data_IF_880279928295
#
_entry.id   IF_880279928295
#
_cell.length_a   1.000
_cell.length_b   1.000
_cell.length_c   1.000
_cell.angle_alpha   90.00
_cell.angle_beta   90.00
_cell.angle_gamma   90.00
#
_symmetry.space_group_name_H-M   'P 1'
#
loop_
_entity.id
_entity.type
_entity.pdbx_description
1 polymer ?
#
# COMPACT_ATOMS: atom_id res chain seq x y z
N UNK A 1 -18.67 -28.01 -14.94
CA UNK A 1 -17.59 -28.63 -14.14
C UNK A 1 -16.97 -27.85 -13.31
N UNK A 2 -17.60 -28.06 -12.12
CA UNK A 2 -17.80 -26.61 -10.62
C UNK A 2 -15.70 -26.20 -10.69
N UNK A 3 -15.46 -25.03 -10.54
CA UNK A 3 -14.08 -24.86 -10.03
C UNK A 3 -14.46 -24.94 -8.46
N UNK A 4 -13.63 -26.20 -8.07
CA UNK A 4 -13.16 -26.11 -6.60
C UNK A 4 -12.02 -24.90 -6.49
N UNK A 5 -12.89 -23.50 -5.19
CA UNK A 5 -11.95 -22.72 -4.98
C UNK A 5 -11.05 -23.85 -3.55
N UNK A 6 -10.03 -23.69 -3.96
CA UNK A 6 -8.80 -24.24 -3.19
C UNK A 6 -9.06 -22.94 -1.87
N UNK A 7 -9.24 -23.19 -0.99
CA UNK A 7 -9.21 -22.08 0.34
C UNK A 7 -7.58 -22.67 1.05
N UNK A 8 -7.01 -21.72 0.61
CA UNK A 8 -5.25 -22.04 1.00
C UNK A 8 -5.95 -21.77 2.66
N UNK A 9 -5.84 -22.86 3.59
CA UNK A 9 -5.99 -22.97 4.78
C UNK A 9 -5.32 -22.20 5.93
N UNK A 10 -4.11 -21.01 5.19
CA UNK A 10 -3.16 -20.22 5.97
C UNK A 10 -3.42 -18.69 5.24
N UNK A 11 -4.39 -18.34 5.26
CA UNK A 11 -5.05 -17.40 4.37
C UNK A 11 -6.49 -16.61 5.34
N UNK A 12 -6.26 -15.77 6.07
CA UNK A 12 -7.32 -14.92 7.24
C UNK A 12 -7.39 -13.61 6.48
N UNK A 13 -8.33 -13.56 6.13
CA UNK A 13 -9.08 -12.37 5.82
C UNK A 13 -9.83 -11.29 7.05
N UNK A 14 -9.59 -10.14 7.28
CA UNK A 14 -9.77 -9.59 8.26
C UNK A 14 -10.24 -8.25 7.88
N UNK A 15 -11.71 -7.62 8.06
CA UNK A 15 -12.42 -6.77 7.77
C UNK A 15 -12.45 -5.68 9.17
N UNK A 16 -11.72 -4.73 9.28
CA UNK A 16 -12.04 -4.00 10.60
C UNK A 16 -11.41 -3.15 10.57
N UNK A 17 -11.09 -2.57 11.67
CA UNK A 17 -9.94 -1.52 12.43
C UNK A 17 -8.57 -1.81 12.59
N UNK A 18 -7.60 -2.28 11.95
CA UNK A 18 -6.38 -2.67 12.16
C UNK A 18 -5.46 -2.36 13.42
N UNK A 19 -5.49 -1.30 13.71
CA UNK A 19 -5.20 -0.82 15.39
C UNK A 19 -6.02 -2.31 15.95
N UNK A 20 -7.04 -2.42 16.33
CA UNK A 20 -7.77 -3.22 17.06
C UNK A 20 -7.46 -4.26 16.83
N UNK A 21 -7.35 -4.48 15.49
CA UNK A 21 -6.61 -6.02 15.40
C UNK A 21 -5.63 -6.22 16.33
N UNK A 22 -4.61 -5.26 15.86
CA UNK A 22 -2.97 -5.69 16.28
C UNK A 22 -3.15 -5.74 18.36
N UNK A 23 -3.67 -4.47 18.61
CA UNK A 23 -4.16 -5.08 20.59
C UNK A 23 -4.68 -6.52 20.79
N UNK A 24 -4.97 -7.04 20.35
CA UNK A 24 -5.60 -8.74 20.17
C UNK A 24 -4.01 -9.49 19.84
N UNK A 25 -3.34 -8.98 19.02
CA UNK A 25 -2.17 -10.04 18.51
C UNK A 25 -1.27 -10.41 19.68
N UNK A 26 -0.28 -11.45 19.29
CA UNK A 26 0.82 -11.43 20.43
C UNK A 26 1.98 -10.75 19.81
N UNK A 27 3.19 -10.33 20.75
CA UNK A 27 4.09 -10.04 20.18
C UNK A 27 5.22 -10.95 19.17
N UNK A 28 5.65 -10.61 18.14
CA UNK A 28 6.55 -10.59 17.13
C UNK A 28 5.50 -12.39 16.44
N UNK A 29 3.85 -11.90 16.38
CA UNK A 29 3.34 -12.89 15.98
C UNK A 29 3.47 -13.13 13.87
N UNK A 30 4.05 -12.15 13.62
CA UNK A 30 3.93 -12.11 12.23
C UNK A 30 6.18 -12.05 11.99
N UNK A 31 6.58 -12.37 10.97
CA UNK A 31 7.64 -12.46 10.70
C UNK A 31 7.93 -11.07 9.85
N UNK A 32 6.95 -10.61 8.99
CA UNK A 32 6.77 -9.56 7.96
C UNK A 32 5.46 -9.10 8.06
N UNK A 33 5.22 -7.78 8.47
CA UNK A 33 4.26 -6.96 7.56
C UNK A 33 4.60 -6.01 6.70
N UNK A 34 3.79 -5.96 5.51
CA UNK A 34 3.68 -5.00 4.52
C UNK A 34 2.14 -4.16 4.73
N UNK A 35 2.66 -3.08 5.08
CA UNK A 35 1.23 -1.75 5.44
C UNK A 35 1.03 -1.02 4.46
N UNK A 36 0.03 -0.54 4.19
CA UNK A 36 -0.40 0.78 3.23
C UNK A 36 -1.07 1.83 4.04
N UNK A 37 -0.57 2.55 5.11
CA UNK A 37 -1.68 3.04 5.57
C UNK A 37 -2.36 4.39 5.34
N UNK A 38 -3.32 5.11 5.76
CA UNK A 38 -3.27 6.78 5.35
C UNK A 38 -2.67 7.45 5.05
N UNK A 39 -2.33 8.09 3.86
CA UNK A 39 -1.06 9.60 4.28
C UNK A 39 -1.68 10.44 4.95
N UNK A 40 -2.74 10.85 5.69
CA UNK A 40 -3.05 11.97 5.70
C UNK A 40 -3.30 13.05 5.32
N UNK A 41 -3.08 13.20 3.93
CA UNK A 41 -2.91 13.91 2.53
C UNK A 41 -4.56 14.51 2.00
N UNK A 42 -5.58 13.92 2.67
CA UNK A 42 -6.84 14.20 2.52
C UNK A 42 -7.31 13.84 0.95
N UNK A 43 -8.32 13.86 0.39
CA UNK A 43 -8.85 13.48 -0.83
C UNK A 43 -8.47 14.19 -2.18
N UNK A 44 -7.22 14.14 -1.93
CA UNK A 44 -6.08 14.39 -3.14
C UNK A 44 -6.51 14.09 -4.73
N UNK A 45 -7.62 14.41 -5.18
CA UNK A 45 -7.95 13.77 -6.50
C UNK A 45 -7.23 15.11 -7.91
N UNK A 46 -6.60 14.29 -8.79
CA UNK A 46 -5.67 14.91 -9.60
C UNK A 46 -6.88 15.65 -11.00
N UNK A 47 -7.43 17.31 -10.38
CA UNK A 47 -7.85 17.85 -11.68
C UNK A 47 -7.78 17.16 -13.08
N UNK A 48 -8.58 16.13 -13.37
CA UNK A 48 -8.22 15.61 -15.01
C UNK A 48 -8.86 17.02 -15.88
N UNK A 49 -8.15 17.48 -16.52
CA UNK A 49 -8.55 18.15 -17.72
C UNK A 49 -9.65 17.73 -19.01
N UNK A 50 -10.34 16.90 -19.10
CA UNK A 50 -10.88 15.87 -19.51
C UNK A 50 -12.25 15.32 -19.06
N UNK A 51 -13.55 16.04 -20.24
CA UNK A 51 -14.82 15.49 -20.03
C UNK A 51 -15.33 14.42 -19.73
N UNK A 52 -14.54 13.40 -20.07
CA UNK A 52 -14.39 11.94 -19.70
C UNK A 52 -13.81 11.54 -17.88
N UNK A 53 -13.86 11.84 -17.12
CA UNK A 53 -13.29 11.75 -15.68
C UNK A 53 -14.61 12.00 -14.52
N UNK A 54 -15.95 12.89 -15.35
CA UNK A 54 -17.03 12.74 -14.47
C UNK A 54 -17.42 11.98 -13.84
N UNK A 55 -17.23 10.45 -14.31
CA UNK A 55 -18.03 9.09 -13.52
C UNK A 55 -17.16 8.80 -13.04
N UNK A 56 -15.62 8.63 -12.97
CA UNK A 56 -14.50 8.01 -11.96
C UNK A 56 -14.60 9.16 -10.82
N UNK A 57 -14.82 10.53 -11.02
CA UNK A 57 -14.99 11.25 -9.61
C UNK A 57 -15.95 11.49 -8.68
N UNK A 58 -16.95 11.27 -8.98
CA UNK A 58 -18.30 9.87 -8.23
C UNK A 58 -18.04 9.06 -7.33
N UNK A 59 -17.60 8.40 -8.32
CA UNK A 59 -17.27 6.89 -7.34
C UNK A 59 -15.91 6.96 -6.32
N UNK A 60 -15.54 7.78 -6.09
CA UNK A 60 -14.52 7.83 -5.17
C UNK A 60 -14.31 9.27 -4.21
N UNK A 61 -15.50 10.33 -4.53
CA UNK A 61 -15.57 11.65 -3.73
C UNK A 61 -15.72 11.45 -2.82
N UNK A 62 -16.18 10.40 -2.00
CA UNK A 62 -17.35 10.62 -0.44
C UNK A 62 -15.98 9.99 0.28
N UNK A 63 -14.63 9.68 0.00
CA UNK A 63 -13.86 8.91 0.86
C UNK A 63 -13.04 9.90 2.15
N UNK A 64 -13.66 9.92 2.74
CA UNK A 64 -12.75 10.65 3.74
C UNK A 64 -11.33 9.63 4.75
N UNK A 65 -11.31 8.23 4.70
CA UNK A 65 -10.31 7.01 5.24
C UNK A 65 -9.17 8.28 5.37
N UNK A 66 -8.60 9.33 4.19
CA UNK A 66 -7.39 9.70 4.00
C UNK A 66 -6.80 11.17 4.47
N UNK A 67 -7.81 11.15 5.59
CA UNK A 67 -7.68 12.69 5.63
C UNK A 67 -7.09 12.83 7.08
N UNK A 68 -6.81 11.90 7.73
CA UNK A 68 -5.34 11.70 9.04
C UNK A 68 -4.79 10.93 8.43
N UNK A 69 -3.50 10.27 9.01
CA UNK A 69 -2.12 9.71 9.15
C UNK A 69 -2.44 9.04 10.56
N UNK A 70 -2.19 7.47 10.50
CA UNK A 70 -2.70 6.91 11.84
C UNK A 70 -2.24 7.28 13.01
N UNK A 71 -2.53 7.17 14.08
CA UNK A 71 -1.71 7.43 15.48
C UNK A 71 -0.48 6.93 15.88
N UNK A 72 0.42 7.00 16.34
CA UNK A 72 1.93 6.87 16.42
C UNK A 72 1.38 5.34 17.66
N UNK A 73 0.65 5.04 18.22
CA UNK A 73 -0.02 4.32 18.69
C UNK A 73 0.36 2.42 17.36
N UNK A 74 -0.65 3.19 16.37
CA UNK A 74 -0.75 2.52 15.20
C UNK A 74 1.04 1.26 14.84
N UNK A 75 2.16 2.29 14.76
CA UNK A 75 3.30 2.27 14.58
C UNK A 75 4.35 1.49 15.63
N UNK A 76 3.59 1.83 16.55
CA UNK A 76 4.19 1.26 18.14
C UNK A 76 3.47 -0.46 18.30
N UNK A 77 2.18 -0.45 17.75
CA UNK A 77 1.42 -2.18 17.45
C UNK A 77 1.84 -2.95 16.19
N UNK A 78 2.44 -2.19 15.39
CA UNK A 78 2.74 -3.07 13.98
C UNK A 78 3.74 -3.01 14.29
N UNK A 79 4.92 -2.46 15.54
CA UNK A 79 6.80 -3.07 15.96
C UNK A 79 6.57 -4.30 16.48
N UNK A 80 5.45 -4.47 17.16
CA UNK A 80 5.28 -5.22 18.92
C UNK A 80 4.83 -6.29 17.91
N UNK A 81 3.58 -6.42 17.14
CA UNK A 81 2.72 -7.59 16.32
C UNK A 81 4.02 -8.50 15.36
N UNK A 82 5.53 -7.41 14.92
CA UNK A 82 5.74 -7.99 13.62
C UNK A 82 7.72 -7.91 13.86
N UNK A 83 8.09 -8.95 13.23
CA UNK A 83 9.48 -8.98 13.69
C UNK A 83 10.27 -7.98 12.74
N UNK A 84 10.10 -7.85 11.45
CA UNK A 84 10.16 -7.06 10.19
C UNK A 84 8.96 -6.19 9.75
N UNK A 85 9.62 -5.00 9.28
CA UNK A 85 8.15 -3.74 8.77
C UNK A 85 8.54 -3.72 6.97
N UNK A 86 7.85 -3.42 6.29
CA UNK A 86 7.75 -2.53 5.19
C UNK A 86 6.51 -1.55 5.28
N UNK A 87 6.88 -0.16 5.41
CA UNK A 87 5.60 0.73 5.40
C UNK A 87 5.32 1.44 4.51
N UNK A 88 4.34 1.57 3.56
CA UNK A 88 4.49 2.65 2.42
C UNK A 88 4.28 3.92 2.91
N UNK A 89 4.71 4.94 1.94
CA UNK A 89 4.15 6.14 2.35
C UNK A 89 5.32 6.93 3.56
N UNK A 90 5.86 6.38 3.53
CA UNK A 90 7.22 6.50 4.68
C UNK A 90 8.00 8.31 4.63
N UNK A 91 7.77 8.82 3.31
CA UNK A 91 8.00 10.23 3.24
C UNK A 91 6.22 11.35 4.17
N UNK A 92 5.63 10.91 4.54
CA UNK A 92 4.36 11.49 4.95
C UNK A 92 4.34 11.38 6.45
N UNK A 93 4.93 10.20 6.91
CA UNK A 93 5.19 9.99 8.53
C UNK A 93 6.45 10.72 9.20
N UNK A 94 6.19 11.57 9.83
CA UNK A 94 7.54 12.20 10.84
C UNK A 94 7.75 11.53 11.51
N UNK A 95 7.46 10.69 12.45
CA UNK A 95 8.16 9.71 12.99
C UNK A 95 8.50 8.21 12.51
N UNK A 96 8.50 8.45 11.21
CA UNK A 96 9.07 6.93 10.61
C UNK A 96 9.89 7.68 9.79
N UNK A 97 11.21 7.72 10.12
CA UNK A 97 12.48 8.49 9.14
C UNK A 97 12.99 7.20 9.12
N UNK A 98 13.18 6.28 7.84
CA UNK A 98 13.83 4.70 8.04
C UNK A 98 15.52 5.19 7.69
N UNK A 99 16.62 4.17 8.20
CA UNK A 99 17.84 4.32 7.80
C UNK A 99 17.69 3.51 6.40
N UNK A 100 16.85 2.73 6.12
CA UNK A 100 16.52 1.66 4.66
C UNK A 100 15.13 2.17 4.28
N UNK A 101 15.63 2.41 2.71
CA UNK A 101 14.34 2.99 2.08
C UNK A 101 14.14 2.22 0.58
N UNK A 102 12.83 1.69 0.48
CA UNK A 102 12.50 0.67 -0.68
C UNK A 102 11.65 2.16 -1.75
N UNK A 103 12.21 2.73 -3.11
CA UNK A 103 11.60 3.12 -4.03
C UNK A 103 11.23 2.30 -5.01
N UNK A 104 9.93 2.49 -5.46
CA UNK A 104 8.84 1.85 -6.46
C UNK A 104 9.03 3.00 -7.32
N UNK A 105 9.24 2.89 -8.75
CA UNK A 105 9.16 3.58 -9.66
C UNK A 105 8.16 3.05 -10.31
N UNK A 106 7.11 3.78 -10.83
CA UNK A 106 5.86 4.10 -11.68
C UNK A 106 5.50 3.61 -13.14
N UNK A 107 6.95 4.45 -13.70
CA UNK A 107 6.92 4.71 -15.11
C UNK A 107 6.05 4.71 -15.69
N UNK A 108 5.14 6.08 -15.35
CA UNK A 108 4.43 6.32 -15.79
C UNK A 108 4.12 7.79 -16.38
N UNK A 109 5.18 7.85 -17.03
CA UNK A 109 5.20 8.93 -18.25
C UNK A 109 5.32 10.24 -17.42
N UNK A 110 4.68 11.61 -18.33
CA UNK A 110 4.49 12.60 -17.54
C UNK A 110 3.09 12.95 -17.20
N UNK A 111 2.56 12.04 -16.08
CA UNK A 111 1.01 12.41 -15.81
C UNK A 111 1.27 13.34 -14.16
N UNK A 112 0.76 13.52 -13.92
CA UNK A 112 0.30 14.14 -12.76
C UNK A 112 0.35 13.66 -11.34
N UNK A 113 0.43 12.93 -11.26
CA UNK A 113 0.66 11.59 -10.40
C UNK A 113 2.22 11.49 -10.11
N UNK A 114 2.53 11.36 -8.46
CA UNK A 114 3.61 11.24 -8.12
C UNK A 114 4.58 10.03 -8.93
N UNK A 115 5.79 9.86 -9.37
CA UNK A 115 6.29 9.22 -10.31
C UNK A 115 6.67 7.73 -9.64
N UNK A 116 7.07 8.05 -8.51
CA UNK A 116 7.79 6.78 -7.14
C UNK A 116 6.93 7.21 -6.20
N UNK A 117 7.03 6.04 -5.07
CA UNK A 117 6.44 5.95 -3.83
C UNK A 117 7.49 5.25 -2.95
N UNK A 118 7.26 5.85 -1.62
CA UNK A 118 8.53 5.56 -0.88
C UNK A 118 8.42 4.57 0.35
N UNK A 119 8.96 3.51 0.41
CA UNK A 119 8.15 2.34 1.90
C UNK A 119 9.63 2.47 2.67
N UNK A 120 9.35 2.34 3.96
CA UNK A 120 10.21 2.82 4.97
C UNK A 120 10.51 0.73 5.12
N UNK A 121 12.18 0.25 5.53
CA UNK A 121 12.41 -0.74 5.66
C UNK A 121 12.74 -0.93 6.97
N UNK A 122 12.55 -1.37 7.75
CA UNK A 122 12.86 -2.00 9.42
C UNK A 122 14.14 -2.48 9.66
N UNK A 123 14.86 -3.17 8.61
CA UNK A 123 16.37 -3.46 8.84
C UNK A 123 17.32 -2.58 7.32
N UNK A 124 18.38 -3.14 7.64
CA UNK A 124 19.73 -2.71 6.53
C UNK A 124 19.84 -1.13 6.59
N UNK A 125 20.56 -0.39 6.06
CA UNK A 125 20.78 0.87 5.83
C UNK A 125 20.60 1.59 4.38
N UNK A 126 20.65 0.56 3.55
CA UNK A 126 20.67 0.64 2.18
C UNK A 126 18.98 1.46 1.04
N UNK A 127 19.40 2.16 0.14
CA UNK A 127 18.01 2.24 -0.65
C UNK A 127 18.14 1.16 -1.69
N UNK A 128 16.88 0.84 -1.69
CA UNK A 128 16.33 -0.79 -3.33
C UNK A 128 15.85 0.16 -3.61
N UNK A 129 15.48 -0.48 -4.94
CA UNK A 129 14.72 0.34 -6.02
C UNK A 129 14.15 -1.02 -6.99
N UNK A 130 12.80 -0.83 -7.02
CA UNK A 130 12.22 -1.49 -8.18
C UNK A 130 10.99 -0.86 -9.14
N UNK A 131 11.69 -1.35 -10.47
CA UNK A 131 10.13 -0.41 -11.49
C UNK A 131 9.18 -1.44 -11.86
N UNK A 132 8.10 -1.37 -11.67
CA UNK A 132 6.58 -1.92 -11.98
C UNK A 132 5.83 -1.17 -12.14
N UNK A 133 5.97 -0.90 -13.92
CA UNK A 133 4.92 -0.07 -14.42
C UNK A 133 3.37 0.05 -13.89
N UNK A 134 2.78 1.04 -13.63
CA UNK A 134 1.53 0.95 -12.66
C UNK A 134 1.15 2.68 -13.31
N UNK A 135 -0.09 2.54 -13.64
CA UNK A 135 -1.24 3.75 -14.24
C UNK A 135 -2.13 3.31 -13.65
N UNK A 136 -2.86 4.90 -13.33
CA UNK A 136 -4.52 4.76 -12.78
C UNK A 136 -5.11 5.35 -13.96
N UNK A 137 -6.29 4.43 -14.07
CA UNK A 137 -6.92 5.52 -15.65
C UNK A 137 -6.59 4.14 -17.06
N UNK A 138 -6.68 4.49 -18.47
CA UNK A 138 -6.69 4.20 -19.66
C UNK A 138 -5.86 3.68 -19.48
N UNK A 139 -4.56 3.64 -19.04
CA UNK A 139 -3.42 3.13 -19.80
C UNK A 139 -2.55 1.54 -18.39
N UNK A 140 -3.79 1.26 -18.17
CA UNK A 140 -3.42 0.18 -17.36
C UNK A 140 -2.55 -1.06 -18.39
N UNK A 141 -1.60 -1.22 -17.60
CA UNK A 141 -0.28 -1.96 -18.53
C UNK A 141 -0.46 -3.17 -18.16
N UNK A 142 -1.12 -3.68 -16.74
CA UNK A 142 -1.35 -4.81 -15.81
C UNK A 142 -2.45 -5.48 -16.26
N UNK A 143 -2.92 -6.78 -16.82
CA UNK A 143 -4.27 -7.30 -16.78
C UNK A 143 -4.88 -7.65 -15.66
N UNK A 144 -4.44 -6.86 -14.20
CA UNK A 144 -4.71 -7.30 -13.03
C UNK A 144 -6.54 -7.31 -12.77
N UNK A 145 -7.37 -7.23 -13.68
CA UNK A 145 -8.81 -6.61 -13.94
C UNK A 145 -9.00 -5.50 -13.68
N UNK A 146 -10.41 -5.26 -13.08
CA UNK A 146 -10.93 -3.65 -12.70
C UNK A 146 -10.02 -3.36 -11.30
N UNK A 147 -9.89 -1.87 -11.57
CA UNK A 147 -9.41 -1.18 -10.30
C UNK A 147 -10.77 -1.14 -9.21
N UNK A 148 -10.32 -1.22 -8.20
CA UNK A 148 -11.39 -1.51 -7.16
C UNK A 148 -11.38 -0.27 -5.86
N UNK A 149 -10.06 0.12 -6.02
CA UNK A 149 -9.36 0.96 -5.04
C UNK A 149 -8.75 2.04 -5.91
N UNK A 150 -8.64 3.43 -5.35
CA UNK A 150 -7.79 4.46 -5.75
C UNK A 150 -6.25 4.86 -5.93
N UNK A 151 -6.28 3.63 -4.62
CA UNK A 151 -4.55 3.96 -4.13
C UNK A 151 -4.47 2.33 -4.03
N UNK A 152 -5.06 1.32 -4.83
CA UNK A 152 -4.66 -0.06 -5.03
C UNK A 152 -3.33 0.32 -5.74
N UNK A 153 -2.47 -0.80 -5.53
CA UNK A 153 -0.92 -0.94 -5.74
C UNK A 153 -1.01 -2.56 -6.28
N UNK A 154 -0.15 -2.47 -7.59
CA UNK A 154 -0.15 -3.49 -8.28
C UNK A 154 -0.01 -4.75 -7.50
N UNK A 155 -0.60 -6.24 -8.45
CA UNK A 155 -0.10 -7.41 -7.93
C UNK A 155 1.24 -8.07 -7.76
N UNK A 156 1.43 -7.75 -8.98
CA UNK A 156 3.11 -7.61 -9.17
C UNK A 156 4.47 -7.11 -8.13
N UNK A 157 3.99 -6.01 -7.71
CA UNK A 157 4.80 -4.89 -6.28
C UNK A 157 4.48 -6.06 -5.32
N UNK A 158 3.44 -6.53 -4.70
CA UNK A 158 3.61 -7.76 -3.78
C UNK A 158 4.39 -8.88 -3.56
N UNK A 159 4.00 -9.45 -4.70
CA UNK A 159 4.39 -10.72 -5.02
C UNK A 159 5.98 -10.87 -5.13
N UNK A 160 6.67 -9.13 -6.01
CA UNK A 160 7.61 -9.16 -5.55
C UNK A 160 8.44 -8.79 -4.38
N UNK A 161 7.77 -8.28 -3.65
CA UNK A 161 8.49 -7.58 -2.06
C UNK A 161 8.57 -8.97 -1.55
N UNK A 162 6.95 -10.49 -1.28
CA UNK A 162 7.26 -11.66 -1.00
C UNK A 162 8.36 -12.17 -1.11
N UNK A 163 8.90 -12.04 -2.68
CA UNK A 163 9.55 -12.91 -3.36
C UNK A 163 11.39 -12.66 -2.59
N UNK A 164 11.04 -11.40 -2.75
CA UNK A 164 12.62 -10.89 -2.07
C UNK A 164 12.53 -10.76 -0.85
N UNK A 165 12.07 -10.59 0.11
CA UNK A 165 11.93 -9.69 1.59
C UNK A 165 11.38 -11.10 2.31
N UNK A 166 10.27 -11.69 2.41
CA UNK A 166 9.74 -13.23 2.86
C UNK A 166 10.72 -14.32 2.77
N UNK A 167 11.24 -14.64 4.66
CA UNK A 167 11.74 -15.59 4.50
C UNK A 167 11.13 -16.93 4.69
#
# INVERSE_FOLDING_TARGET
MKRKERRDPDINLFLGCSLQAMREMKDNQYDLAIVDPPYGIGNWIPKTTSAQSSKDETRFNTVTWNNAAPPKEYFTELKRVSKEQIIWGANYYKDIFPSAVLVWYKNIGNQNFSQVEIASLSWGVRCDYVQINWSSGFHRVIKEGEQIHPCQKPIALYKWLLDKYAK
#
